data_IF_470720559338
#
_entry.id   IF_470720559338
#
_cell.length_a   1.000
_cell.length_b   1.000
_cell.length_c   1.000
_cell.angle_alpha   90.00
_cell.angle_beta   90.00
_cell.angle_gamma   90.00
#
_symmetry.space_group_name_H-M   'P 1'
#
loop_
_entity.id
_entity.type
_entity.pdbx_description
1 polymer ?
#
# COMPACT_ATOMS: atom_id res chain seq x y z
N UNK A 1 -13.49 19.28 3.03
CA UNK A 1 -12.30 19.16 2.15
C UNK A 1 -11.57 19.94 2.98
N UNK A 2 -11.92 21.15 2.46
CA UNK A 2 -10.76 22.60 2.48
C UNK A 2 -9.70 22.57 3.90
N UNK A 3 -10.32 21.96 5.00
CA UNK A 3 -9.72 22.00 6.01
C UNK A 3 -8.75 21.35 6.28
N UNK A 4 -8.92 20.24 6.15
CA UNK A 4 -8.17 18.66 6.07
C UNK A 4 -7.13 19.30 5.27
N UNK A 5 -7.26 19.21 3.72
CA UNK A 5 -5.89 20.36 2.90
C UNK A 5 -5.47 21.31 3.29
N UNK A 6 -5.85 22.24 4.19
CA UNK A 6 -5.05 23.37 4.91
C UNK A 6 -4.18 22.83 5.98
N UNK A 7 -4.75 22.32 6.45
CA UNK A 7 -3.86 21.29 8.11
C UNK A 7 -2.70 20.51 7.36
N UNK A 8 -3.12 19.63 6.60
CA UNK A 8 -2.41 19.09 5.86
C UNK A 8 -1.40 19.67 5.17
N UNK A 9 -1.87 20.43 4.39
CA UNK A 9 -0.60 21.35 3.67
C UNK A 9 0.61 22.28 4.54
N UNK A 10 -0.04 22.58 5.86
CA UNK A 10 0.87 23.16 6.68
C UNK A 10 2.13 22.85 6.86
N UNK A 11 1.40 20.97 7.57
CA UNK A 11 2.77 20.23 7.98
C UNK A 11 3.64 19.56 6.96
N UNK A 12 3.59 20.08 5.83
CA UNK A 12 3.90 19.32 4.82
C UNK A 12 4.71 20.64 3.63
N UNK A 13 4.61 21.44 3.98
CA UNK A 13 5.12 23.24 2.72
C UNK A 13 6.55 22.81 3.05
N UNK A 14 7.31 23.13 4.65
CA UNK A 14 8.33 23.39 4.94
C UNK A 14 9.60 21.93 4.32
N UNK A 15 8.78 21.30 3.85
CA UNK A 15 9.53 19.45 4.06
C UNK A 15 9.28 19.59 2.37
N UNK A 16 9.25 20.32 1.36
CA UNK A 16 9.44 20.37 -0.31
C UNK A 16 8.26 19.46 -0.96
N UNK A 17 8.29 19.81 -1.97
CA UNK A 17 6.73 19.62 -2.72
C UNK A 17 7.01 18.16 -3.13
N UNK A 18 8.19 17.33 -3.31
CA UNK A 18 7.67 16.00 -3.46
C UNK A 18 7.39 14.96 -2.39
N UNK A 19 7.29 15.25 -1.10
CA UNK A 19 7.08 14.81 -0.13
C UNK A 19 5.46 15.19 0.60
N UNK A 20 5.45 16.58 -0.19
CA UNK A 20 3.86 16.93 -0.41
C UNK A 20 2.66 15.88 -1.04
N UNK A 21 3.75 15.67 -2.45
CA UNK A 21 2.88 14.73 -3.60
C UNK A 21 2.14 13.33 -3.06
N UNK A 22 3.78 13.21 -2.61
CA UNK A 22 3.51 11.42 -1.92
C UNK A 22 2.53 11.26 -0.79
N UNK A 23 2.75 12.36 -0.06
CA UNK A 23 1.55 11.82 1.09
C UNK A 23 0.16 12.53 0.57
N UNK A 24 -0.24 13.02 -0.24
CA UNK A 24 -1.37 13.19 -0.77
C UNK A 24 -2.26 11.77 -1.56
N UNK A 25 -1.15 11.32 -2.24
CA UNK A 25 -0.71 9.61 -3.39
C UNK A 25 -1.29 8.56 -1.61
N UNK A 26 -0.86 9.30 -0.51
CA UNK A 26 -1.05 8.34 0.57
C UNK A 26 -2.15 8.80 1.41
N UNK A 27 -2.27 9.90 1.20
CA UNK A 27 -4.05 10.67 1.83
C UNK A 27 -4.72 9.76 1.22
N UNK A 28 -5.01 10.04 0.18
CA UNK A 28 -6.19 9.13 -1.29
C UNK A 28 -6.19 7.84 -0.91
N UNK A 29 -5.33 7.16 -1.21
CA UNK A 29 -4.97 5.44 -0.79
C UNK A 29 -5.97 5.37 0.25
N UNK A 30 -5.36 5.94 1.92
CA UNK A 30 -5.94 5.99 3.17
C UNK A 30 -7.39 5.90 3.06
N UNK A 31 -7.64 6.93 2.50
CA UNK A 31 -9.46 7.19 2.41
C UNK A 31 -9.92 6.18 1.86
N UNK A 32 -9.19 5.92 0.39
CA UNK A 32 -10.46 5.04 -0.26
C UNK A 32 -9.62 3.50 0.21
N UNK A 33 -9.00 2.67 0.98
CA UNK A 33 -8.67 1.82 1.67
C UNK A 33 -9.92 2.37 3.04
N UNK A 34 -9.82 2.95 3.78
CA UNK A 34 -11.23 3.21 4.62
C UNK A 34 -12.22 2.64 4.24
N UNK A 35 -12.78 3.35 3.03
CA UNK A 35 -14.02 3.41 2.39
C UNK A 35 -14.36 2.21 2.04
N UNK A 36 -13.27 1.34 1.47
CA UNK A 36 -13.40 -0.38 1.11
C UNK A 36 -13.69 -0.82 2.18
N UNK A 37 -13.11 -0.42 3.59
CA UNK A 37 -12.88 -1.73 4.98
C UNK A 37 -14.42 -1.04 5.47
N UNK A 38 -15.25 0.00 5.39
CA UNK A 38 -16.41 0.36 6.06
C UNK A 38 -17.19 -0.23 4.98
N UNK A 39 -17.13 -0.64 3.73
CA UNK A 39 -17.87 -1.07 2.98
C UNK A 39 -18.20 -2.71 3.65
N UNK A 40 -16.70 -2.94 3.25
CA UNK A 40 -16.56 -4.76 3.99
C UNK A 40 -17.61 -4.92 5.18
N UNK A 41 -17.06 -4.14 5.96
CA UNK A 41 -17.21 -4.17 7.39
C UNK A 41 -19.16 -4.71 7.32
N UNK A 42 -19.70 -3.45 6.89
CA UNK A 42 -21.25 -3.41 6.48
C UNK A 42 -21.64 -4.89 6.15
N UNK A 43 -21.56 -5.38 5.01
CA UNK A 43 -20.95 -6.54 4.10
C UNK A 43 -21.11 -8.07 5.06
N UNK A 44 -19.92 -8.04 5.79
CA UNK A 44 -19.29 -9.33 6.46
C UNK A 44 -20.34 -8.73 7.82
N UNK A 45 -21.05 -7.94 8.49
CA UNK A 45 -21.85 -7.75 9.23
C UNK A 45 -23.46 -8.10 9.29
N UNK A 46 -23.52 -8.13 8.21
CA UNK A 46 -25.24 -8.76 7.60
C UNK A 46 -24.79 -9.98 7.31
N UNK A 47 -23.79 -10.76 6.67
CA UNK A 47 -23.93 -11.92 6.26
C UNK A 47 -23.13 -12.94 7.58
N UNK A 48 -22.17 -12.70 8.45
CA UNK A 48 -22.08 -13.78 9.49
C UNK A 48 -22.04 -12.96 11.15
N UNK A 49 -22.73 -11.74 10.85
CA UNK A 49 -23.22 -11.32 12.10
C UNK A 49 -21.97 -9.89 12.93
N UNK A 50 -22.20 -9.50 13.79
CA UNK A 50 -21.69 -8.26 14.03
C UNK A 50 -20.64 -8.86 15.37
N UNK A 51 -20.67 -10.08 15.75
CA UNK A 51 -20.10 -10.95 16.84
C UNK A 51 -18.81 -12.12 15.85
N UNK A 52 -18.74 -11.55 15.00
CA UNK A 52 -18.01 -12.31 14.07
C UNK A 52 -16.63 -12.52 14.33
N UNK A 53 -15.24 -13.39 14.25
CA UNK A 53 -13.77 -12.86 13.91
C UNK A 53 -13.87 -12.20 12.61
N UNK A 54 -14.57 -12.08 11.64
CA UNK A 54 -13.98 -11.55 10.36
C UNK A 54 -14.32 -10.18 10.72
N UNK A 55 -15.75 -9.63 11.40
CA UNK A 55 -16.01 -8.21 11.57
C UNK A 55 -14.98 -7.76 12.50
N UNK A 56 -14.62 -8.57 13.58
CA UNK A 56 -13.65 -7.79 14.62
C UNK A 56 -12.87 -7.81 14.48
N UNK A 57 -11.57 -8.55 13.22
CA UNK A 57 -10.32 -8.02 12.61
C UNK A 57 -10.46 -6.89 11.69
N UNK A 58 -11.26 -6.73 10.68
CA UNK A 58 -11.87 -5.43 9.67
C UNK A 58 -12.38 -4.39 10.82
N UNK A 59 -12.42 -4.35 11.65
CA UNK A 59 -13.04 -3.34 13.12
C UNK A 59 -11.64 -3.05 13.48
N UNK A 60 -10.73 -4.11 13.68
CA UNK A 60 -9.45 -3.25 14.56
C UNK A 60 -8.23 -2.65 13.20
N UNK A 61 -8.55 -3.04 12.18
CA UNK A 61 -7.88 -3.06 10.80
C UNK A 61 -8.06 -1.26 10.49
N UNK A 62 -9.33 -1.16 10.69
CA UNK A 62 -10.13 0.74 10.72
C UNK A 62 -9.34 0.88 11.44
N UNK A 63 -9.32 0.93 12.92
CA UNK A 63 -9.39 1.49 13.98
C UNK A 63 -7.29 1.71 13.65
N UNK A 64 -6.72 0.96 13.42
CA UNK A 64 -5.22 1.31 13.18
C UNK A 64 -5.10 2.45 12.02
N UNK A 65 -6.09 1.43 10.80
CA UNK A 65 -6.08 2.88 9.78
C UNK A 65 -6.42 3.93 9.75
N UNK A 66 -6.70 4.59 10.84
CA UNK A 66 -7.73 5.95 11.39
C UNK A 66 -6.19 6.37 12.22
N UNK A 67 -5.40 5.59 12.94
CA UNK A 67 -4.46 5.79 13.49
C UNK A 67 -3.33 6.52 12.17
N UNK A 68 -3.22 5.65 11.76
CA UNK A 68 -2.30 6.13 10.53
C UNK A 68 -2.30 7.30 9.52
N UNK A 69 -3.59 7.45 9.63
CA UNK A 69 -4.15 8.74 9.23
C UNK A 69 -4.12 9.77 9.81
N UNK A 70 -4.27 9.72 11.29
CA UNK A 70 -4.25 10.95 11.46
C UNK A 70 -2.41 11.03 12.03
N UNK A 71 -1.02 10.06 11.84
CA UNK A 71 -0.07 9.85 11.90
C UNK A 71 0.40 10.64 10.70
N UNK A 72 -0.19 10.20 9.51
CA UNK A 72 -0.10 11.66 8.47
C UNK A 72 -0.55 12.87 8.24
N UNK A 73 -1.70 12.76 9.01
CA UNK A 73 -2.07 14.60 9.02
C UNK A 73 -1.51 15.44 9.94
N UNK A 74 -0.96 14.70 10.94
CA UNK A 74 0.75 15.06 11.68
C UNK A 74 1.99 15.67 11.25
N UNK A 75 2.61 15.16 10.08
CA UNK A 75 3.96 15.24 8.88
C UNK A 75 4.21 14.04 8.96
N UNK A 76 3.96 12.83 9.53
CA UNK A 76 5.07 11.46 10.36
C UNK A 76 4.62 10.68 8.79
N UNK A 77 5.25 11.20 7.58
CA UNK A 77 5.30 10.17 6.64
C UNK A 77 4.92 8.52 6.73
N UNK A 78 6.98 8.71 6.96
CA UNK A 78 7.47 7.08 6.77
C UNK A 78 6.58 6.29 7.80
N UNK A 79 6.66 6.42 8.85
CA UNK A 79 5.24 6.20 9.72
C UNK A 79 4.13 5.44 9.13
N UNK A 80 3.46 6.57 8.66
CA UNK A 80 2.20 5.96 8.68
C UNK A 80 2.30 5.27 6.97
N UNK A 81 3.06 5.62 6.07
CA UNK A 81 2.85 4.55 5.27
C UNK A 81 3.29 2.92 5.67
N UNK A 82 4.11 2.93 6.41
CA UNK A 82 4.24 1.29 6.74
C UNK A 82 3.43 0.69 7.32
N UNK A 83 2.35 1.49 8.69
CA UNK A 83 1.29 1.36 9.21
C UNK A 83 0.00 0.61 8.08
N UNK A 84 0.35 1.76 7.02
CA UNK A 84 -1.05 1.90 6.33
C UNK A 84 -0.95 0.06 5.06
N UNK A 85 0.68 -0.32 5.09
CA UNK A 85 0.73 -1.51 4.66
C UNK A 85 0.62 -2.42 5.13
N UNK A 86 0.96 -2.75 6.03
CA UNK A 86 1.37 -3.66 6.93
C UNK A 86 0.01 -4.07 7.53
N UNK A 87 -1.06 -2.84 7.95
CA UNK A 87 -2.13 -3.56 8.54
C UNK A 87 -3.02 -3.82 7.46
N UNK A 88 -2.97 -3.55 6.32
CA UNK A 88 -3.66 -3.71 5.09
C UNK A 88 -3.26 -5.26 4.05
N UNK A 89 -1.87 -5.45 4.34
CA UNK A 89 -1.95 -7.07 4.33
C UNK A 89 -1.93 -7.90 5.47
N UNK A 90 -1.71 -7.16 6.61
CA UNK A 90 -2.41 -8.11 7.84
C UNK A 90 -3.32 -8.45 7.94
N UNK A 91 -4.60 -7.70 7.37
CA UNK A 91 -5.92 -7.72 7.52
C UNK A 91 -6.27 -8.47 6.18
N UNK A 92 -5.84 -8.64 5.10
CA UNK A 92 -6.24 -9.49 3.96
C UNK A 92 -5.67 -11.10 4.17
N UNK A 93 -4.67 -11.17 4.59
CA UNK A 93 -4.08 -12.39 5.37
C UNK A 93 -4.68 -13.19 5.95
N UNK A 94 -5.59 -12.45 7.72
CA UNK A 94 -5.88 -13.09 8.82
C UNK A 94 -7.33 -13.14 7.80
N UNK A 95 -8.02 -12.81 6.87
CA UNK A 95 -8.90 -12.68 6.54
C UNK A 95 -9.25 -13.97 5.54
N UNK A 96 -7.75 -14.23 4.72
CA UNK A 96 -7.69 -15.56 4.11
C UNK A 96 -7.78 -16.67 4.69
N UNK A 97 -6.71 -16.64 5.78
CA UNK A 97 -6.85 -17.90 6.57
C UNK A 97 -7.76 -18.21 7.61
N UNK A 98 -8.35 -17.34 8.21
CA UNK A 98 -9.45 -17.41 9.25
C UNK A 98 -11.22 -17.32 8.75
N UNK A 99 -11.49 -16.54 7.51
CA UNK A 99 -12.69 -16.73 6.92
C UNK A 99 -13.16 -18.34 7.13
N UNK A 100 -14.67 -18.43 7.33
CA UNK A 100 -15.15 -19.75 7.48
C UNK A 100 -14.99 -20.37 5.87
N UNK A 101 -15.23 -21.80 6.18
CA UNK A 101 -14.79 -22.61 5.12
C UNK A 101 -16.12 -22.63 4.31
N UNK A 102 -17.17 -22.03 4.38
CA UNK A 102 -18.61 -22.76 3.78
C UNK A 102 -18.55 -21.49 2.11
N UNK A 103 -17.08 -20.87 2.23
CA UNK A 103 -17.05 -20.61 0.29
C UNK A 103 -15.20 -20.43 0.03
N UNK A 104 -14.74 -21.68 -0.51
CA UNK A 104 -13.04 -21.23 -0.50
C UNK A 104 -13.04 -20.31 -1.71
N UNK A 105 -14.37 -20.14 -2.63
CA UNK A 105 -14.06 -18.93 -3.58
C UNK A 105 -13.89 -18.24 -2.55
N UNK A 106 -14.71 -17.05 -2.12
CA UNK A 106 -14.42 -15.63 -1.67
C UNK A 106 -12.74 -15.64 -0.88
N UNK A 107 -12.35 -16.87 -0.52
CA UNK A 107 -10.84 -16.89 0.39
C UNK A 107 -9.56 -16.77 -1.00
N UNK A 108 -9.97 -17.34 -2.01
CA UNK A 108 -9.00 -17.02 -3.63
C UNK A 108 -9.33 -15.94 -3.97
N UNK A 109 -10.57 -15.34 -4.35
CA UNK A 109 -10.86 -13.83 -5.00
C UNK A 109 -9.94 -12.96 -4.13
N UNK A 110 -10.03 -13.03 -2.43
CA UNK A 110 -9.20 -11.86 -1.49
C UNK A 110 -7.92 -11.96 -2.21
N UNK A 111 -7.27 -12.72 -2.81
CA UNK A 111 -5.63 -12.66 -2.68
C UNK A 111 -5.17 -10.83 -4.11
N UNK A 112 -6.41 -11.06 -4.61
CA UNK A 112 -6.47 -9.50 -5.30
C UNK A 112 -6.23 -8.45 -4.61
N UNK A 113 -7.00 -8.47 -3.51
CA UNK A 113 -6.61 -6.96 -2.98
C UNK A 113 -4.86 -7.17 -2.45
N UNK A 114 -3.86 -8.23 -2.32
CA UNK A 114 -2.25 -8.19 -1.82
C UNK A 114 -1.60 -7.60 -3.24
N UNK A 115 -1.96 -8.46 -4.38
CA UNK A 115 -1.76 -7.78 -5.69
C UNK A 115 -1.79 -6.09 -5.78
N UNK A 116 -3.14 -5.76 -5.78
CA UNK A 116 -3.48 -4.24 -5.95
C UNK A 116 -2.37 -3.47 -5.08
N UNK A 117 -2.45 -4.18 -3.44
CA UNK A 117 -1.59 -3.11 -2.83
C UNK A 117 -0.16 -3.06 -2.88
N UNK A 118 0.32 -4.47 -3.71
CA UNK A 118 1.60 -4.57 -3.88
C UNK A 118 2.06 -3.61 -4.70
N UNK A 119 0.92 -2.96 -5.95
CA UNK A 119 1.15 -2.04 -7.16
C UNK A 119 1.59 -0.51 -6.47
N UNK A 120 1.16 -0.33 -5.50
CA UNK A 120 0.99 1.05 -5.19
C UNK A 120 2.50 1.57 -4.11
N UNK A 121 3.07 0.07 -3.96
CA UNK A 121 3.88 -0.12 -3.51
C UNK A 121 5.16 1.14 -3.89
N UNK A 122 5.54 1.09 -5.07
CA UNK A 122 6.98 1.53 -5.95
C UNK A 122 6.64 3.64 -5.58
N UNK A 123 5.62 4.06 -5.70
CA UNK A 123 5.25 5.69 -6.06
C UNK A 123 5.38 5.69 -4.40
N UNK A 124 5.29 4.79 -2.85
CA UNK A 124 5.22 5.54 -1.88
C UNK A 124 6.66 5.07 -1.29
N UNK A 125 7.62 4.11 -1.70
CA UNK A 125 8.75 4.17 -1.30
C UNK A 125 9.86 4.90 -2.46
N UNK A 126 10.17 5.81 -3.00
CA UNK A 126 10.79 6.63 -3.66
C UNK A 126 12.15 6.70 -4.04
N UNK A 127 12.47 7.09 -1.79
CA UNK A 127 14.03 6.78 -1.73
C UNK A 127 14.58 5.22 -1.46
N UNK A 128 14.17 4.40 -1.19
CA UNK A 128 14.62 3.19 -1.35
C UNK A 128 13.94 2.03 -1.79
N UNK A 129 14.70 1.19 -2.59
CA UNK A 129 14.40 -0.13 -3.00
C UNK A 129 13.97 -1.12 -2.28
N UNK A 130 14.66 -1.47 -0.91
CA UNK A 130 14.73 -2.01 0.33
C UNK A 130 13.31 -2.27 0.66
N UNK A 131 12.48 -1.90 1.09
CA UNK A 131 10.95 -1.76 1.34
C UNK A 131 10.03 -3.05 0.05
N UNK A 132 10.02 -1.83 -1.03
CA UNK A 132 9.41 -2.85 -2.46
C UNK A 132 10.37 -4.36 -2.21
N UNK A 133 11.13 -5.24 -1.91
CA UNK A 133 11.92 -5.95 -1.89
C UNK A 133 11.01 -6.88 -0.65
N UNK A 134 11.48 -6.65 0.62
CA UNK A 134 11.05 -6.84 1.80
C UNK A 134 9.31 -6.92 1.69
N UNK A 135 8.62 -6.20 1.15
CA UNK A 135 7.30 -6.28 1.49
C UNK A 135 6.85 -7.78 0.34
N UNK A 136 7.53 -7.43 -0.84
CA UNK A 136 7.41 -8.77 -1.54
C UNK A 136 7.96 -10.03 -0.95
N UNK A 137 8.87 -10.23 -1.08
CA UNK A 137 9.56 -11.41 0.07
C UNK A 137 8.40 -12.08 1.01
N UNK A 138 8.11 -10.95 2.02
CA UNK A 138 7.18 -11.45 2.81
C UNK A 138 5.76 -11.55 2.67
N UNK A 139 5.20 -11.02 1.83
CA UNK A 139 3.88 -11.77 0.96
C UNK A 139 3.81 -12.97 0.46
N UNK A 140 5.29 -12.90 -0.82
CA UNK A 140 5.35 -14.39 -1.18
C UNK A 140 5.51 -15.47 -0.48
N UNK A 141 6.10 -14.93 0.62
CA UNK A 141 6.30 -16.43 1.82
C UNK A 141 5.33 -16.81 2.63
N UNK A 142 4.30 -16.06 2.70
CA UNK A 142 3.26 -16.20 3.63
C UNK A 142 2.33 -16.83 2.46
N UNK A 143 2.28 -16.41 1.02
CA UNK A 143 1.41 -16.93 0.09
C UNK A 143 1.62 -18.37 -0.10
N UNK A 144 2.90 -19.02 -0.09
CA UNK A 144 2.90 -20.12 -0.49
C UNK A 144 3.01 -20.93 1.23
N UNK A 145 3.11 -20.14 2.37
CA UNK A 145 2.56 -20.72 3.89
C UNK A 145 1.12 -21.08 3.33
N UNK A 146 0.48 -19.78 3.08
CA UNK A 146 -1.05 -20.14 2.57
C UNK A 146 -1.45 -21.37 1.48
N UNK A 147 -0.95 -21.58 0.68
CA UNK A 147 -1.19 -22.63 -0.47
C UNK A 147 -1.22 -24.28 -0.09
N UNK A 148 -0.01 -24.05 1.19
CA UNK A 148 0.41 -25.25 1.85
C UNK A 148 -0.68 -25.52 2.64
N UNK A 149 -1.30 -24.37 3.35
CA UNK A 149 -2.12 -24.47 4.41
C UNK A 149 -3.73 -25.09 3.58
N UNK A 150 -3.74 -24.34 2.46
CA UNK A 150 -5.35 -24.72 1.37
C UNK A 150 -5.04 -26.37 1.27
N UNK A 151 -4.28 -26.51 1.23
CA UNK A 151 -4.10 -28.03 0.26
C UNK A 151 -4.39 -29.37 1.57
N UNK A 152 -3.80 -28.39 3.14
CA UNK A 152 -4.26 -29.59 4.13
C UNK A 152 -5.99 -29.45 4.80
N UNK A 153 -6.39 -28.62 4.03
CA UNK A 153 -7.80 -28.02 4.79
C UNK A 153 -8.70 -28.06 3.89
N UNK A 154 -8.71 -28.72 2.55
CA UNK A 154 -9.23 -28.11 1.63
C UNK A 154 -9.47 -29.69 0.29
N UNK A 155 -10.92 -29.67 -0.09
CA UNK A 155 -10.80 -31.41 -1.07
C UNK A 155 -10.79 -30.56 -1.92
N UNK A 156 -9.94 -29.72 -2.56
CA UNK A 156 -9.94 -29.37 -4.21
C UNK A 156 -8.06 -30.43 -4.84
N UNK A 157 -8.71 -30.32 -5.81
CA UNK A 157 -8.54 -31.50 -6.56
C UNK A 157 -6.73 -30.87 -6.69
N UNK A 158 -5.95 -31.63 -7.05
CA UNK A 158 -4.37 -31.11 -7.19
C UNK A 158 -4.05 -30.77 -8.54
N UNK A 159 -5.00 -30.50 -9.84
CA UNK A 159 -5.23 -29.29 -10.46
C UNK A 159 -5.48 -28.18 -10.09
N UNK A 160 -6.50 -28.09 -9.50
CA UNK A 160 -7.21 -26.54 -9.20
C UNK A 160 -6.04 -25.81 -8.31
N UNK A 161 -5.24 -26.68 -6.95
CA UNK A 161 -4.14 -25.86 -6.30
C UNK A 161 -2.91 -25.91 -7.10
N UNK A 162 -2.54 -26.51 -8.19
CA UNK A 162 -1.29 -26.17 -8.90
C UNK A 162 -1.63 -24.72 -10.13
N UNK A 163 -3.48 -24.67 -10.29
CA UNK A 163 -3.63 -23.66 -11.22
C UNK A 163 -3.39 -22.69 -10.18
N UNK A 164 -4.34 -22.56 -9.37
CA UNK A 164 -4.19 -21.90 -8.53
C UNK A 164 -3.02 -20.83 -7.75
N UNK A 165 -2.07 -21.75 -7.60
CA UNK A 165 -0.75 -21.51 -6.92
C UNK A 165 -0.16 -21.09 -7.95
N UNK A 166 0.03 -21.30 -9.34
CA UNK A 166 0.58 -21.02 -10.61
C UNK A 166 0.24 -19.42 -10.87
N UNK A 167 -1.19 -19.46 -10.93
CA UNK A 167 -1.87 -18.04 -11.97
C UNK A 167 -1.30 -16.80 -11.00
N UNK A 168 -1.75 -17.17 -8.85
CA UNK A 168 -0.79 -16.20 -8.16
C UNK A 168 0.15 -15.64 -8.23
N UNK A 169 0.90 -16.93 -8.21
CA UNK A 169 2.14 -16.86 -8.52
C UNK A 169 2.80 -15.70 -9.52
N UNK A 170 2.71 -15.91 -10.55
CA UNK A 170 2.76 -15.53 -11.72
C UNK A 170 2.25 -13.94 -11.40
N UNK A 171 0.98 -13.90 -11.29
CA UNK A 171 0.87 -12.44 -10.97
C UNK A 171 1.44 -11.45 -9.87
N UNK A 172 1.50 -12.34 -8.88
CA UNK A 172 2.50 -11.34 -8.26
C UNK A 172 4.07 -11.22 -8.52
N UNK A 173 4.36 -12.15 -8.80
CA UNK A 173 6.17 -11.97 -9.68
C UNK A 173 5.84 -10.91 -11.01
N UNK A 174 5.12 -10.78 -11.27
CA UNK A 174 4.51 -9.88 -12.47
C UNK A 174 4.82 -8.55 -11.97
N UNK A 175 3.99 -8.28 -11.11
CA UNK A 175 3.10 -6.68 -10.30
C UNK A 175 4.80 -6.31 -9.61
N UNK A 176 5.47 -7.59 -9.08
CA UNK A 176 7.08 -7.28 -8.38
C UNK A 176 7.69 -6.47 -9.68
N UNK A 177 8.00 -7.17 -10.69
CA UNK A 177 8.67 -6.84 -11.60
C UNK A 177 8.20 -5.26 -12.39
N UNK A 178 6.80 -5.06 -12.29
CA UNK A 178 6.71 -3.72 -13.12
C UNK A 178 6.36 -2.87 -11.96
N UNK A 179 6.39 -3.14 -10.73
CA UNK A 179 6.46 -2.29 -9.47
C UNK A 179 8.44 -1.82 -9.34
N UNK A 180 9.19 -2.73 -9.58
CA UNK A 180 10.47 -2.74 -9.76
C UNK A 180 11.14 -1.58 -10.94
N UNK A 181 10.16 -1.86 -11.92
CA UNK A 181 10.51 -1.09 -13.23
C UNK A 181 10.20 0.21 -12.64
N UNK A 182 8.86 0.37 -12.63
CA UNK A 182 8.16 1.89 -12.04
C UNK A 182 9.06 2.52 -10.91
N UNK A 183 9.86 2.07 -9.64
CA UNK A 183 10.49 2.35 -8.73
C UNK A 183 11.64 3.06 -9.46
N UNK A 184 12.64 2.25 -10.45
CA UNK A 184 13.54 2.71 -11.36
C UNK A 184 13.55 4.00 -12.03
N UNK A 185 12.53 3.71 -12.88
CA UNK A 185 12.03 4.94 -13.19
C UNK A 185 11.50 6.45 -13.08
N UNK A 186 11.05 6.20 -11.90
CA UNK A 186 10.63 6.98 -11.00
C UNK A 186 11.99 7.66 -9.87
N UNK A 187 12.66 6.91 -9.78
CA UNK A 187 13.89 7.58 -9.53
C UNK A 187 15.35 7.84 -10.17
N UNK A 188 15.02 7.91 -11.09
CA UNK A 188 15.70 8.52 -12.59
C UNK A 188 14.78 10.01 -12.81
N UNK A 189 13.67 9.81 -13.10
CA UNK A 189 13.21 10.75 -13.44
C UNK A 189 13.23 11.95 -12.00
N UNK A 190 13.62 11.88 -10.82
CA UNK A 190 13.77 12.45 -9.80
C UNK A 190 15.11 12.88 -9.46
N UNK A 191 16.53 12.09 -9.85
CA UNK A 191 17.44 12.71 -9.95
C UNK A 191 17.74 13.36 -11.35
N UNK A 192 17.00 13.33 -12.05
CA UNK A 192 17.06 13.89 -13.22
C UNK A 192 17.03 15.62 -13.12
N UNK A 193 15.70 15.92 -12.64
CA UNK A 193 14.69 16.56 -12.36
C UNK A 193 15.59 17.47 -10.93
N UNK A 194 15.95 17.01 -9.51
CA UNK A 194 17.44 17.69 -9.14
C UNK A 194 18.70 18.19 -9.59
N UNK A 195 18.98 17.38 -10.16
CA UNK A 195 19.81 18.00 -11.11
C UNK A 195 19.79 19.32 -11.93
N UNK A 196 18.97 18.99 -12.89
CA UNK A 196 18.03 20.14 -13.62
C UNK A 196 18.08 21.99 -12.38
N UNK A 197 17.94 21.27 -11.58
CA UNK A 197 17.48 22.51 -10.45
C UNK A 197 18.54 23.21 -9.57
N UNK A 198 19.67 22.01 -9.57
CA UNK A 198 21.15 22.18 -8.97
C UNK A 198 21.37 23.09 -10.07
N UNK A 199 21.91 22.96 -10.96
CA UNK A 199 21.82 23.70 -12.41
C UNK A 199 21.41 25.00 -12.53
N UNK A 200 20.72 25.22 -12.66
CA UNK A 200 19.81 26.70 -12.42
C UNK A 200 20.26 27.04 -11.48
N UNK A 201 20.41 26.84 -10.72
CA UNK A 201 20.39 27.18 -9.08
C UNK A 201 21.55 27.96 -9.06
N UNK A 202 22.66 27.30 -9.59
CA UNK A 202 24.43 27.68 -9.63
C UNK A 202 24.09 28.75 -11.00
N UNK A 203 23.56 28.91 -11.80
CA UNK A 203 23.20 29.51 -12.58
C UNK A 203 22.74 31.05 -12.22
N UNK A 204 21.91 30.95 -11.35
CA UNK A 204 21.30 32.39 -10.89
C UNK A 204 22.67 32.52 -9.97
N UNK A 205 22.59 31.83 -9.25
CA UNK A 205 23.70 32.49 -8.40
C UNK A 205 24.97 33.24 -8.54
N UNK A 206 25.39 32.62 -10.22
CA UNK A 206 26.57 33.43 -10.63
C UNK A 206 26.25 34.36 -11.75
N UNK A 207 24.81 34.68 -11.79
CA UNK A 207 24.55 36.01 -12.27
C UNK A 207 25.24 37.10 -11.32
N UNK A 208 25.66 38.13 -12.08
CA UNK A 208 25.96 39.55 -11.31
C UNK A 208 24.95 40.22 -10.74
N UNK A 209 25.03 40.58 -9.42
CA UNK A 209 23.47 40.93 -9.47
C UNK A 209 23.83 42.55 -10.18
N UNK A 210 22.62 42.17 -11.02
CA UNK A 210 22.68 43.41 -12.02
C UNK A 210 21.85 44.68 -10.81
N UNK A 211 22.40 45.48 -9.96
CA UNK A 211 22.19 46.57 -9.53
C UNK A 211 20.55 47.29 -10.07
N UNK A 212 19.62 47.02 -9.47
CA UNK A 212 18.48 48.12 -10.41
C UNK A 212 18.71 49.50 -9.29
N UNK A 213 19.70 50.02 -9.94
CA UNK A 213 19.47 51.71 -9.41
C UNK A 213 18.47 51.98 -9.79
#
# INVERSE_FOLDING_TARGET
>A
MNRLFTLFRKNYDDQGQELLLKARFLLSLTLVVVLCLCVTIIYTSFTFGLVSLTVATQSVGLCIMLTALVLLLKGRYNLAVHIVFITSFSVAWILMFYEPVSSILIKLDTIVFIVGLMSALPLMFLSTRKPIVLYFVFNFGIFLGFNYYLSLVTDLSVREHVDYALDNSIAMAFVFAVSYILFTIYSKILDSMRRFRLFLSAIIDSMPSIIIG
#
